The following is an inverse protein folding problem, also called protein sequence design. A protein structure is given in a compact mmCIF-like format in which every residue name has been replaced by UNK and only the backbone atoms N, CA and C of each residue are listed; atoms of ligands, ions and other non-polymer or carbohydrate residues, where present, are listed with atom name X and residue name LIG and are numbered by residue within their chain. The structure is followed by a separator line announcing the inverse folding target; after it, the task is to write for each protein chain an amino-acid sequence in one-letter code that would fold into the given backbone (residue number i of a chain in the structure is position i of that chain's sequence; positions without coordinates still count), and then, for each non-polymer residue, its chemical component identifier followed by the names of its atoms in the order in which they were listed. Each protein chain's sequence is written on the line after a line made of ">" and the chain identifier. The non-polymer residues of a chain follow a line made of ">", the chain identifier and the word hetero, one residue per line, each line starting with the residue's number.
data_IF_539984802285
#
_entry.id   IF_539984802285
#
_cell.length_a   1.000
_cell.length_b   1.000
_cell.length_c   1.000
_cell.angle_alpha   90.00
_cell.angle_beta   90.00
_cell.angle_gamma   90.00
#
_symmetry.space_group_name_H-M   'P 1'
#
loop_
_entity.id
_entity.type
_entity.pdbx_description
1 polymer ?
#
# COMPACT_ATOMS: atom_id res chain seq x y z
N UNK A 1 -10.34 -5.85 -2.23
CA UNK A 1 -11.24 -6.85 -1.34
C UNK A 1 -10.35 -8.07 -2.12
N UNK A 2 -11.16 -9.46 -2.03
CA UNK A 2 -10.67 -10.22 -2.57
C UNK A 2 -12.18 -11.63 -2.49
N UNK A 3 -11.72 -13.09 -4.01
CA UNK A 3 -12.58 -13.93 -3.75
C UNK A 3 -12.40 -14.58 -2.27
N UNK A 4 -12.02 -14.73 -1.70
CA UNK A 4 -11.80 -14.83 -0.02
C UNK A 4 -13.31 -15.01 0.70
N UNK A 5 -13.56 -13.67 0.11
CA UNK A 5 -15.45 -13.30 0.77
C UNK A 5 -15.88 -14.58 0.58
N UNK A 6 -16.37 -15.17 -0.62
CA UNK A 6 -17.00 -16.51 -0.34
C UNK A 6 -15.91 -17.31 -0.16
N UNK A 7 -17.42 -18.51 -0.05
CA UNK A 7 -16.74 -19.40 0.64
C UNK A 7 -18.29 -20.67 0.13
N UNK A 8 -17.92 -21.67 -0.10
CA UNK A 8 -18.78 -22.53 -0.36
C UNK A 8 -18.19 -23.17 -1.61
N UNK A 9 -19.55 -24.15 -2.73
CA UNK A 9 -19.40 -24.66 -3.62
C UNK A 9 -20.85 -24.29 -4.34
N UNK A 10 -20.05 -23.51 -5.77
CA UNK A 10 -21.30 -22.93 -6.69
C UNK A 10 -21.11 -23.80 -7.46
N UNK A 11 -22.46 -23.48 -8.13
CA UNK A 11 -23.28 -24.59 -9.39
C UNK A 11 -22.77 -23.08 -10.64
N UNK A 12 -22.73 -22.45 -11.09
CA UNK A 12 -22.02 -20.88 -11.43
C UNK A 12 -21.17 -19.97 -10.89
N UNK A 13 -20.52 -19.16 -11.85
CA UNK A 13 -19.98 -18.33 -11.80
C UNK A 13 -20.73 -17.23 -10.58
N UNK A 14 -19.90 -16.90 -9.87
CA UNK A 14 -20.34 -15.58 -8.68
C UNK A 14 -20.51 -14.40 -9.12
N UNK A 15 -21.74 -13.80 -9.36
CA UNK A 15 -21.97 -12.30 -9.67
C UNK A 15 -22.04 -11.53 -7.99
N UNK A 16 -21.40 -10.23 -8.48
CA UNK A 16 -21.17 -9.08 -7.53
C UNK A 16 -22.71 -8.96 -6.51
N UNK A 17 -23.71 -9.86 -6.92
CA UNK A 17 -25.20 -9.67 -6.20
C UNK A 17 -25.01 -11.19 -5.52
N UNK A 18 -24.13 -11.55 -5.33
CA UNK A 18 -24.16 -13.00 -3.88
C UNK A 18 -23.32 -12.20 -2.73
N UNK A 19 -24.03 -12.66 -1.84
CA UNK A 19 -23.88 -12.49 -0.70
C UNK A 19 -22.40 -13.15 -0.35
N UNK A 20 -21.36 -12.06 0.02
CA UNK A 20 -20.56 -12.87 1.08
C UNK A 20 -20.50 -13.74 1.83
N UNK A 21 -19.93 -15.21 2.19
CA UNK A 21 -20.58 -16.10 2.90
C UNK A 21 -18.87 -16.51 3.42
N UNK A 22 -17.79 -16.10 3.71
CA UNK A 22 -16.73 -16.22 4.12
C UNK A 22 -16.16 -16.80 5.85
N UNK A 23 -16.15 -17.50 6.39
CA UNK A 23 -16.06 -17.50 7.70
C UNK A 23 -14.58 -17.92 7.89
N UNK A 24 -13.65 -17.55 7.21
CA UNK A 24 -12.18 -17.28 7.61
C UNK A 24 -11.80 -16.33 8.36
N UNK A 25 -10.56 -15.76 9.18
CA UNK A 25 -10.55 -14.45 10.13
C UNK A 25 -10.45 -13.12 8.93
N UNK A 26 -9.81 -13.78 7.88
CA UNK A 26 -9.20 -12.80 6.86
C UNK A 26 -10.51 -12.52 5.63
N UNK A 27 -11.35 -13.64 5.72
CA UNK A 27 -12.51 -12.78 4.45
C UNK A 27 -13.69 -12.60 5.92
N UNK A 28 -13.57 -12.34 6.95
CA UNK A 28 -14.40 -11.51 7.66
C UNK A 28 -13.91 -10.36 7.90
N UNK A 29 -12.60 -10.22 8.01
CA UNK A 29 -11.77 -8.97 7.82
C UNK A 29 -12.29 -8.25 6.90
N UNK A 30 -11.97 -8.93 5.31
CA UNK A 30 -12.61 -8.18 4.35
C UNK A 30 -13.52 -7.74 3.72
N UNK A 31 -15.11 -8.92 4.58
CA UNK A 31 -16.41 -8.58 4.55
C UNK A 31 -16.69 -7.19 5.85
N UNK A 32 -16.08 -7.37 6.59
CA UNK A 32 -15.65 -5.86 7.38
C UNK A 32 -15.04 -4.39 6.86
N UNK A 33 -14.69 -4.79 6.10
CA UNK A 33 -13.84 -3.24 5.36
C UNK A 33 -15.10 -3.33 4.00
N UNK A 34 -15.11 -3.84 3.50
CA UNK A 34 -16.99 -3.48 2.30
C UNK A 34 -17.56 -3.05 3.52
N UNK A 35 -18.29 -3.69 4.40
CA UNK A 35 -19.67 -2.73 5.26
C UNK A 35 -18.91 -1.53 5.56
N UNK A 36 -17.87 -1.23 5.54
CA UNK A 36 -17.19 0.15 6.34
C UNK A 36 -17.45 0.86 5.11
N UNK A 37 -16.68 0.48 4.05
CA UNK A 37 -16.64 1.09 2.97
C UNK A 37 -18.26 1.89 2.24
N UNK A 38 -19.18 0.56 2.42
CA UNK A 38 -20.86 0.99 2.37
C UNK A 38 -21.06 2.26 3.56
N UNK A 39 -21.29 1.64 4.38
CA UNK A 39 -21.66 2.84 5.43
C UNK A 39 -20.56 4.71 5.17
N UNK A 40 -19.39 4.27 4.66
CA UNK A 40 -19.06 5.57 3.99
C UNK A 40 -19.66 6.50 3.09
N UNK A 41 -19.93 5.23 2.30
CA UNK A 41 -20.49 5.96 0.82
C UNK A 41 -21.75 6.14 1.24
N UNK A 42 -22.82 5.09 1.91
CA UNK A 42 -24.29 5.90 2.14
C UNK A 42 -24.96 7.25 3.28
N UNK A 43 -23.62 6.96 3.93
CA UNK A 43 -24.28 8.40 5.10
C UNK A 43 -23.45 9.18 4.78
N UNK A 44 -21.97 9.35 4.37
CA UNK A 44 -21.07 10.75 3.63
C UNK A 44 -20.79 10.74 2.48
N UNK A 45 -21.77 10.35 1.57
CA UNK A 45 -21.68 10.74 0.31
C UNK A 45 -20.64 10.41 -0.25
N UNK A 46 -19.10 9.24 0.20
CA UNK A 46 -18.07 9.02 -0.47
C UNK A 46 -18.15 8.23 -2.13
N UNK A 47 -17.48 8.54 -2.81
CA UNK A 47 -17.40 7.91 -4.00
C UNK A 47 -16.37 6.54 -3.57
N UNK A 48 -16.79 5.49 -3.51
CA UNK A 48 -15.87 4.37 -3.06
C UNK A 48 -16.35 2.73 -3.99
N UNK A 49 -15.55 2.70 -5.01
CA UNK A 49 -15.05 1.27 -5.85
C UNK A 49 -14.72 -0.07 -4.59
N UNK A 50 -15.33 -0.38 -4.89
CA UNK A 50 -15.07 -2.02 -4.43
C UNK A 50 -14.50 -2.92 -5.38
N UNK A 51 -13.54 -3.26 -5.65
CA UNK A 51 -12.61 -4.42 -6.59
C UNK A 51 -12.19 -5.68 -5.46
N UNK A 52 -13.49 -6.70 -5.84
CA UNK A 52 -12.91 -7.96 -5.76
C UNK A 52 -12.18 -8.49 -6.34
N UNK A 53 -10.79 -9.13 -6.02
CA UNK A 53 -9.61 -9.68 -7.31
C UNK A 53 -9.94 -11.27 -7.04
N UNK A 54 -9.59 -11.74 -7.74
CA UNK A 54 -9.67 -13.34 -7.79
C UNK A 54 -8.37 -13.83 -7.56
N UNK A 55 -8.14 -14.99 -7.50
CA UNK A 55 -6.71 -15.61 -6.89
C UNK A 55 -5.54 -14.63 -7.49
N UNK A 56 -5.01 -13.89 -7.29
CA UNK A 56 -3.83 -13.14 -7.24
C UNK A 56 -2.53 -13.63 -7.57
N UNK A 57 -2.16 -13.66 -9.21
CA UNK A 57 -0.76 -14.29 -8.86
C UNK A 57 0.57 -13.31 -9.36
N UNK A 58 1.63 -13.04 -8.91
CA UNK A 58 2.37 -12.74 -9.49
C UNK A 58 3.84 -13.63 -9.31
N UNK A 59 5.02 -13.69 -10.15
CA UNK A 59 6.16 -13.89 -9.83
C UNK A 59 6.84 -13.73 -8.71
N UNK A 60 7.00 -14.35 -7.81
CA UNK A 60 8.00 -14.00 -6.46
C UNK A 60 8.72 -13.57 -6.84
N UNK A 61 10.25 -12.54 -6.28
CA UNK A 61 11.44 -12.23 -6.30
C UNK A 61 12.26 -13.28 -5.12
N UNK A 62 11.45 -13.50 -3.62
CA UNK A 62 12.20 -14.71 -3.02
C UNK A 62 10.93 -15.41 -2.53
N UNK A 63 11.47 -15.85 -1.03
CA UNK A 63 10.74 -17.27 -0.48
C UNK A 63 9.63 -16.10 0.43
N UNK A 64 9.84 -15.15 0.56
CA UNK A 64 9.03 -14.16 1.62
C UNK A 64 7.83 -13.63 0.69
N UNK A 65 8.01 -13.78 -0.52
CA UNK A 65 7.00 -13.33 -1.55
C UNK A 65 6.15 -14.38 -2.08
N UNK A 66 5.99 -15.75 -1.67
CA UNK A 66 5.12 -16.48 -1.83
C UNK A 66 4.26 -16.88 -1.31
N UNK A 67 3.00 -16.24 -1.67
CA UNK A 67 1.52 -15.95 -1.21
C UNK A 67 0.59 -16.21 -2.35
N UNK A 68 0.52 -16.82 -3.10
CA UNK A 68 -0.24 -17.12 -4.66
C UNK A 68 0.14 -18.67 -4.61
N UNK A 69 -1.09 -19.59 -4.56
CA UNK A 69 -0.98 -20.80 -5.47
C UNK A 69 -0.13 -21.60 -6.26
N UNK A 70 0.45 -20.69 -7.62
CA UNK A 70 1.30 -21.06 -8.09
C UNK A 70 2.44 -21.20 -7.96
N UNK A 71 3.31 -20.29 -7.14
CA UNK A 71 4.60 -20.05 -6.38
C UNK A 71 4.50 -20.88 -5.39
N UNK A 72 3.22 -21.47 -4.72
CA UNK A 72 3.63 -22.16 -3.71
C UNK A 72 3.96 -23.77 -3.83
N UNK A 73 3.14 -24.17 -5.23
CA UNK A 73 3.22 -25.20 -6.05
C UNK A 73 4.30 -25.43 -6.71
N UNK A 74 4.82 -24.64 -7.08
CA UNK A 74 6.06 -24.47 -7.55
C UNK A 74 7.26 -24.53 -6.71
N UNK A 75 7.39 -24.09 -5.68
CA UNK A 75 7.70 -24.29 -4.11
C UNK A 75 7.82 -26.16 -3.49
N UNK A 76 7.00 -26.56 -3.59
CA UNK A 76 6.46 -27.83 -3.04
C UNK A 76 7.47 -28.84 -4.07
N UNK A 77 6.71 -28.79 -5.15
CA UNK A 77 7.60 -29.42 -6.01
C UNK A 77 9.12 -29.47 -6.71
N UNK A 78 9.83 -28.33 -6.22
CA UNK A 78 11.28 -28.20 -5.82
C UNK A 78 11.70 -28.80 -4.25
N UNK A 79 11.31 -28.06 -3.42
CA UNK A 79 11.24 -28.16 -1.99
C UNK A 79 11.36 -30.22 -1.60
N UNK A 80 9.84 -30.96 -2.06
CA UNK A 80 9.31 -31.73 -1.42
C UNK A 80 9.33 -33.05 -2.53
N UNK A 81 9.28 -32.38 -3.67
CA UNK A 81 9.27 -33.68 -4.73
C UNK A 81 8.17 -33.60 -5.34
N UNK A 82 6.58 -32.84 -4.33
CA UNK A 82 5.54 -33.29 -4.23
C UNK A 82 4.88 -32.22 -4.37
N UNK A 83 3.29 -32.49 -5.02
CA UNK A 83 2.29 -31.07 -4.94
C UNK A 83 1.22 -31.58 -4.72
N UNK A 84 0.72 -31.14 -4.05
CA UNK A 84 -0.45 -31.25 -3.23
C UNK A 84 -1.64 -30.40 -3.99
N UNK A 85 -2.47 -31.08 -4.01
CA UNK A 85 -3.81 -30.60 -4.83
C UNK A 85 -5.07 -31.21 -4.25
N UNK A 86 -6.21 -30.14 -4.27
CA UNK A 86 -7.42 -30.89 -4.18
C UNK A 86 -8.30 -30.93 -5.75
N UNK A 87 -8.56 -32.17 -5.89
CA UNK A 87 -9.27 -32.70 -6.92
C UNK A 87 -10.10 -32.00 -7.52
N UNK A 88 -11.20 -31.37 -6.14
CA UNK A 88 -12.57 -30.69 -6.56
C UNK A 88 -12.36 -29.13 -6.89
N UNK A 89 -11.41 -28.38 -6.22
CA UNK A 89 -11.10 -26.97 -6.43
C UNK A 89 -10.74 -26.72 -7.90
N UNK A 90 -11.69 -25.46 -8.03
CA UNK A 90 -11.92 -24.84 -9.20
C UNK A 90 -12.21 -23.22 -8.95
N UNK A 91 -11.03 -22.80 -9.65
CA UNK A 91 -10.70 -21.02 -9.54
C UNK A 91 -10.53 -20.47 -10.81
N UNK A 92 -10.24 -19.58 -10.78
CA UNK A 92 -9.74 -18.43 -12.07
C UNK A 92 -8.67 -17.99 -11.19
N UNK A 93 -7.02 -17.46 -12.40
CA UNK A 93 -5.66 -16.94 -12.02
C UNK A 93 -6.44 -15.62 -12.71
N UNK A 94 -6.04 -14.85 -11.41
CA UNK A 94 -5.86 -13.34 -12.31
C UNK A 94 -3.97 -12.87 -12.15
N UNK A 95 -3.65 -12.23 -13.27
CA UNK A 95 -2.38 -11.96 -12.94
C UNK A 95 -2.28 -10.22 -12.62
N UNK A 96 -0.99 -10.61 -12.01
CA UNK A 96 -0.43 -9.13 -11.83
C UNK A 96 -1.09 -8.28 -12.70
N UNK A 97 -0.22 -7.93 -14.09
CA UNK A 97 -0.21 -7.34 -14.96
C UNK A 97 -1.70 -6.90 -15.43
N UNK A 98 -2.78 -8.13 -15.44
CA UNK A 98 -3.89 -7.42 -15.51
C UNK A 98 -4.54 -7.13 -14.83
N UNK A 99 -4.46 -7.24 -13.38
CA UNK A 99 -5.41 -6.96 -11.99
C UNK A 99 -4.85 -5.09 -12.04
N UNK A 100 -3.33 -4.49 -12.70
CA UNK A 100 -2.80 -3.07 -12.57
C UNK A 100 -3.89 -2.65 -13.85
N UNK A 101 -3.83 -3.44 -14.98
CA UNK A 101 -4.19 -2.37 -15.91
C UNK A 101 -6.11 -2.83 -15.65
N UNK A 102 -6.75 -3.49 -15.38
CA UNK A 102 -8.00 -3.43 -14.73
C UNK A 102 -8.10 -2.11 -14.12
N UNK A 103 -7.24 -2.24 -12.63
CA UNK A 103 -7.32 -1.06 -11.82
C UNK A 103 -7.27 0.72 -12.20
N UNK A 104 -5.73 0.26 -13.56
CA UNK A 104 -5.98 1.26 -13.75
C UNK A 104 -7.13 2.15 -15.04
N UNK A 105 -7.64 1.11 -15.64
CA UNK A 105 -8.63 1.83 -16.44
C UNK A 105 -9.96 2.03 -15.33
N UNK A 106 -10.07 1.93 -14.18
CA UNK A 106 -11.29 2.07 -13.19
C UNK A 106 -10.90 3.28 -12.58
N UNK A 107 -10.01 3.74 -12.71
CA UNK A 107 -9.21 5.49 -11.94
C UNK A 107 -9.28 6.48 -13.02
N UNK A 108 -9.47 6.15 -14.73
CA UNK A 108 -10.00 6.65 -15.22
C UNK A 108 -11.63 7.10 -15.67
N UNK A 109 -12.19 5.98 -14.97
CA UNK A 109 -13.82 7.01 -15.01
C UNK A 109 -14.68 7.24 -13.97
N UNK A 110 -14.83 8.51 -14.06
CA UNK A 110 -15.71 9.42 -13.67
C UNK A 110 -16.90 8.95 -12.85
N UNK A 111 -17.11 8.28 -12.74
CA UNK A 111 -18.73 7.62 -12.75
C UNK A 111 -18.78 6.44 -12.89
N UNK A 112 -19.03 5.35 -12.03
CA UNK A 112 -18.98 3.93 -12.37
C UNK A 112 -20.53 3.51 -12.20
N UNK A 113 -20.79 2.73 -12.62
CA UNK A 113 -22.11 1.93 -12.98
C UNK A 113 -22.86 1.18 -11.73
N UNK A 114 -21.65 0.48 -11.20
CA UNK A 114 -22.32 -0.25 -10.21
C UNK A 114 -20.66 0.20 -9.04
N UNK A 115 -21.03 -0.61 -7.62
CA UNK A 115 -20.29 -0.09 -6.06
C UNK A 115 -19.69 -1.14 -6.29
N UNK A 116 -19.36 -2.48 -7.28
CA UNK A 116 -18.72 -3.45 -6.58
C UNK A 116 -18.35 -4.26 -7.88
N UNK A 117 -17.26 -4.64 -8.33
CA UNK A 117 -16.91 -5.23 -9.35
C UNK A 117 -16.01 -6.70 -8.98
N UNK A 118 -16.14 -7.50 -9.67
CA UNK A 118 -15.09 -8.77 -9.79
C UNK A 118 -13.83 -8.64 -10.59
N UNK A 119 -13.11 -8.70 -10.47
CA UNK A 119 -11.84 -8.80 -11.37
C UNK A 119 -11.00 -10.12 -11.29
N UNK A 120 -11.24 -10.63 -12.84
CA UNK A 120 -10.92 -12.29 -12.87
C UNK A 120 -10.67 -12.29 -14.41
N UNK A 121 -9.98 -13.47 -14.60
CA UNK A 121 -9.42 -13.73 -16.25
C UNK A 121 -10.68 -14.35 -16.99
N UNK A 122 -11.83 -14.64 -16.41
CA UNK A 122 -12.63 -15.90 -17.08
C UNK A 122 -11.71 -17.19 -16.89
N UNK A 123 -10.65 -17.18 -16.79
CA UNK A 123 -10.00 -18.07 -17.67
C UNK A 123 -10.00 -19.64 -16.38
N UNK A 124 -10.79 -20.38 -16.03
CA UNK A 124 -11.03 -21.29 -15.32
C UNK A 124 -10.21 -22.46 -15.21
N UNK A 125 -9.58 -22.92 -14.37
CA UNK A 125 -8.45 -23.95 -13.57
C UNK A 125 -8.52 -24.65 -12.68
N UNK A 126 -8.09 -26.13 -12.94
CA UNK A 126 -7.97 -27.34 -11.55
C UNK A 126 -6.80 -27.02 -11.13
N UNK A 127 -6.70 -27.42 -9.69
CA UNK A 127 -5.90 -27.27 -9.09
C UNK A 127 -4.60 -28.67 -9.48
N UNK A 128 -5.52 -29.58 -9.88
CA UNK A 128 -4.97 -30.79 -10.65
C UNK A 128 -4.14 -30.30 -12.29
N UNK A 129 -5.12 -29.20 -13.16
CA UNK A 129 -4.41 -28.94 -14.36
C UNK A 129 -3.05 -28.16 -14.00
N UNK A 130 -3.36 -26.94 -13.34
CA UNK A 130 -1.95 -25.92 -12.73
C UNK A 130 -1.32 -26.89 -12.04
N UNK A 131 -1.01 -28.08 -11.18
CA UNK A 131 0.13 -28.98 -10.62
C UNK A 131 0.52 -29.88 -12.03
N UNK A 132 -0.16 -30.16 -13.13
CA UNK A 132 0.46 -30.86 -14.05
C UNK A 132 1.18 -30.26 -15.53
N UNK A 133 0.71 -28.62 -15.50
CA UNK A 133 1.44 -27.59 -16.15
C UNK A 133 2.72 -27.27 -15.25
N UNK A 134 2.70 -26.75 -14.17
CA UNK A 134 3.98 -26.99 -13.46
C UNK A 134 5.04 -28.00 -13.58
N UNK A 135 4.90 -28.80 -13.32
CA UNK A 135 5.81 -30.29 -13.19
C UNK A 135 5.91 -30.37 -14.89
N UNK A 136 4.96 -30.51 -15.86
CA UNK A 136 5.99 -30.21 -17.13
C UNK A 136 6.79 -29.13 -17.59
N UNK A 137 6.30 -27.68 -17.21
CA UNK A 137 7.61 -26.84 -16.89
C UNK A 137 9.37 -26.83 -15.84
N UNK A 138 8.44 -27.63 -15.16
CA UNK A 138 9.52 -28.08 -14.01
C UNK A 138 10.29 -29.18 -14.44
N UNK A 139 10.08 -29.98 -15.27
CA UNK A 139 10.46 -31.02 -15.83
C UNK A 139 11.33 -31.92 -14.90
N UNK A 140 10.42 -32.37 -13.74
CA UNK A 140 10.74 -32.66 -12.60
C UNK A 140 9.90 -33.97 -12.79
N UNK A 141 10.44 -34.95 -11.70
CA UNK A 141 9.24 -36.33 -11.60
C UNK A 141 8.49 -35.99 -10.37
N UNK A 142 8.11 -34.88 -9.80
CA UNK A 142 7.31 -34.17 -9.00
C UNK A 142 5.94 -35.43 -8.86
N UNK A 143 5.77 -36.04 -7.68
CA UNK A 143 4.29 -36.52 -7.27
C UNK A 143 2.92 -35.85 -7.47
N UNK A 144 2.12 -36.03 -7.85
CA UNK A 144 0.86 -35.12 -7.59
C UNK A 144 -0.03 -35.76 -6.34
N UNK A 145 0.09 -35.48 -5.00
CA UNK A 145 -0.84 -35.80 -4.33
C UNK A 145 -2.02 -35.30 -4.04
N UNK A 146 -3.14 -35.90 -4.12
CA UNK A 146 -4.25 -35.70 -4.04
C UNK A 146 -5.04 -35.95 -3.20
N UNK A 147 -5.81 -34.62 -2.55
CA UNK A 147 -6.39 -34.53 -1.17
C UNK A 147 -8.32 -34.06 -1.95
N UNK A 148 -9.05 -34.50 -1.05
CA UNK A 148 -10.52 -34.17 -0.92
C UNK A 148 -10.97 -33.37 -0.01
N UNK A 149 -10.15 -32.53 0.24
CA UNK A 149 -10.09 -31.50 1.11
C UNK A 149 -11.82 -30.82 0.67
N UNK A 150 -12.62 -30.00 1.22
CA UNK A 150 -13.98 -29.45 0.39
C UNK A 150 -13.43 -27.99 -0.11
N UNK A 151 -12.61 -27.64 -1.54
CA UNK A 151 -12.29 -27.08 -2.21
C UNK A 151 -13.82 -27.31 -3.21
N UNK A 152 -14.58 -25.96 -2.97
CA UNK A 152 -15.52 -26.26 -3.82
C UNK A 152 -15.15 -25.32 -5.77
N UNK A 153 -16.27 -25.37 -5.87
CA UNK A 153 -16.49 -24.66 -7.33
C UNK A 153 -16.56 -22.85 -7.20
N UNK A 154 -14.99 -22.08 -7.01
CA UNK A 154 -15.68 -20.49 -6.76
C UNK A 154 -14.92 -19.94 -8.12
N UNK A 155 -15.77 -19.78 -9.19
CA UNK A 155 -15.06 -18.80 -10.11
C UNK A 155 -16.27 -17.20 -9.89
N UNK A 156 -15.09 -16.35 -9.71
CA UNK A 156 -15.84 -14.84 -10.00
C UNK A 156 -16.70 -14.48 -11.63
N UNK A 157 -17.66 -14.57 -12.05
CA UNK A 157 -17.92 -13.56 -12.94
C UNK A 157 -17.42 -12.43 -13.34
N UNK A 158 -16.50 -11.74 -14.13
CA UNK A 158 -16.48 -10.71 -14.61
C UNK A 158 -17.03 -9.71 -15.60
N UNK A 159 -18.01 -10.27 -15.79
CA UNK A 159 -19.17 -10.02 -16.64
C UNK A 159 -19.57 -8.07 -16.65
N UNK A 160 -19.90 -7.99 -15.15
CA UNK A 160 -20.49 -6.35 -15.00
C UNK A 160 -19.12 -5.90 -15.98
N UNK A 161 -17.94 -6.19 -15.11
CA UNK A 161 -16.62 -5.24 -15.60
C UNK A 161 -16.32 -5.68 -16.70
N UNK A 162 -16.45 -6.22 -17.52
CA UNK A 162 -16.46 -6.35 -18.70
C UNK A 162 -16.76 -5.72 -20.17
N UNK A 163 -18.46 -5.46 -19.45
CA UNK A 163 -19.59 -4.88 -20.20
C UNK A 163 -19.20 -2.83 -19.49
N UNK A 164 -18.74 -3.14 -18.50
CA UNK A 164 -18.32 -1.24 -18.82
C UNK A 164 -16.96 -0.63 -19.38
N UNK A 165 -16.22 -1.57 -18.99
CA UNK A 165 -14.81 -0.89 -19.59
C UNK A 165 -14.89 -1.80 -20.85
N UNK A 166 -15.45 -2.26 -21.46
CA UNK A 166 -14.24 -3.13 -22.38
C UNK A 166 -13.20 -4.05 -22.25
N UNK A 167 -12.73 -4.68 -21.82
CA UNK A 167 -11.54 -5.10 -21.47
C UNK A 167 -11.30 -6.48 -20.63
N UNK A 168 -10.67 -7.06 -21.42
CA UNK A 168 -10.44 -8.75 -21.30
C UNK A 168 -9.06 -8.75 -20.40
N UNK A 169 -9.15 -9.78 -19.30
CA UNK A 169 -8.30 -10.66 -19.69
C UNK A 169 -6.86 -10.62 -20.93
N UNK A 170 -5.86 -10.23 -21.03
CA UNK A 170 -4.74 -10.39 -21.80
C UNK A 170 -3.28 -11.36 -21.53
N UNK A 171 -3.24 -11.95 -20.13
CA UNK A 171 -2.05 -12.60 -19.22
C UNK A 171 -2.39 -14.20 -19.69
N UNK A 172 -2.32 -15.01 -20.66
CA UNK A 172 -2.08 -16.70 -20.24
C UNK A 172 -1.88 -17.02 -19.44
N UNK A 173 -2.24 -17.63 -18.60
CA UNK A 173 -2.07 -18.73 -17.45
C UNK A 173 -0.74 -19.85 -17.59
N UNK A 174 -0.85 -20.49 -19.04
CA UNK A 174 0.27 -21.63 -19.36
C UNK A 174 1.74 -20.86 -19.67
N UNK A 175 1.48 -19.10 -20.20
CA UNK A 175 2.83 -18.76 -20.51
C UNK A 175 3.47 -18.05 -19.21
N UNK A 176 2.72 -17.43 -18.25
CA UNK A 176 3.30 -17.11 -17.10
C UNK A 176 3.35 -18.39 -16.18
N UNK A 177 2.56 -19.37 -15.70
CA UNK A 177 3.40 -20.57 -15.17
C UNK A 177 4.62 -20.69 -15.56
N UNK A 178 4.86 -20.80 -17.05
CA UNK A 178 6.18 -21.14 -17.99
C UNK A 178 7.42 -20.10 -17.39
N UNK A 179 7.03 -19.08 -17.14
CA UNK A 179 8.24 -18.24 -16.85
C UNK A 179 8.38 -18.22 -15.07
N UNK A 180 7.12 -18.26 -14.21
CA UNK A 180 7.37 -18.61 -12.98
C UNK A 180 8.40 -19.80 -12.96
N UNK A 181 7.64 -20.50 -13.53
CA UNK A 181 8.46 -21.87 -13.03
C UNK A 181 10.27 -22.07 -13.52
N UNK A 182 10.31 -21.30 -14.81
CA UNK A 182 11.72 -20.87 -15.47
C UNK A 182 12.54 -19.98 -14.19
N UNK A 183 11.60 -19.12 -14.17
CA UNK A 183 12.55 -17.89 -12.92
C UNK A 183 12.90 -18.86 -12.20
N UNK A 184 11.77 -19.33 -10.84
CA UNK A 184 12.35 -20.33 -9.56
C UNK A 184 13.24 -21.23 -9.93
N UNK A 185 12.91 -22.00 -10.92
CA UNK A 185 14.10 -22.91 -11.15
C UNK A 185 15.76 -22.62 -11.37
N UNK A 186 15.75 -20.84 -11.93
CA UNK A 186 16.87 -20.48 -11.94
C UNK A 186 17.66 -19.79 -10.83
N UNK A 187 16.57 -19.68 -9.83
CA UNK A 187 16.65 -19.01 -8.39
C UNK A 187 16.31 -19.98 -7.33
N UNK A 188 16.53 -21.01 -7.66
CA UNK A 188 16.37 -22.39 -6.08
C UNK A 188 17.05 -21.89 -5.23
N UNK A 189 18.30 -21.66 -5.03
CA UNK A 189 18.68 -21.36 -3.77
C UNK A 189 18.71 -20.14 -3.28
N UNK A 190 17.45 -19.54 -3.57
CA UNK A 190 16.80 -18.41 -2.76
C UNK A 190 15.81 -19.02 -2.18
N UNK A 191 14.68 -19.65 -3.26
CA UNK A 191 13.65 -20.20 -2.83
C UNK A 191 13.36 -21.25 -1.74
N UNK A 192 14.54 -22.41 -1.91
CA UNK A 192 15.06 -23.98 -1.05
C UNK A 192 15.28 -23.38 -0.53
N UNK A 193 16.47 -22.64 -0.38
CA UNK A 193 17.50 -22.75 0.62
C UNK A 193 17.26 -21.42 1.75
N UNK A 194 16.50 -20.59 1.60
CA UNK A 194 15.90 -19.13 1.73
C UNK A 194 17.44 -18.67 2.11
N UNK A 195 18.31 -18.28 0.64
CA UNK A 195 19.42 -17.53 0.65
C UNK A 195 19.08 -16.17 0.55
N UNK A 196 18.65 -15.03 1.46
CA UNK A 196 18.50 -13.63 0.92
C UNK A 196 19.36 -13.60 -0.01
N UNK A 197 18.79 -12.91 -1.23
CA UNK A 197 19.23 -12.28 -2.64
C UNK A 197 20.47 -11.30 -2.20
N UNK A 198 21.66 -11.39 -2.29
CA UNK A 198 22.31 -10.22 -1.81
C UNK A 198 22.39 -8.52 -3.23
N UNK A 199 21.72 -7.91 -2.53
CA UNK A 199 21.38 -6.95 -3.95
C UNK A 199 23.11 -6.71 -3.90
N UNK A 200 23.60 -6.11 -5.07
CA UNK A 200 24.89 -5.40 -5.33
C UNK A 200 24.98 -4.12 -4.28
N UNK A 201 26.08 -4.28 -3.65
CA UNK A 201 26.61 -2.94 -2.70
C UNK A 201 26.17 -1.77 -2.98
N UNK A 202 26.05 -1.64 -4.35
CA UNK A 202 25.80 -0.01 -5.09
C UNK A 202 24.51 0.29 -4.78
N UNK A 203 23.31 -0.67 -5.25
CA UNK A 203 21.73 -1.04 -4.88
C UNK A 203 21.65 -0.87 -3.66
N UNK A 204 22.50 -1.33 -2.48
CA UNK A 204 21.81 -1.79 -1.21
C UNK A 204 22.28 -0.19 -0.40
N UNK A 205 23.47 0.55 -1.26
CA UNK A 205 23.56 2.36 -0.73
C UNK A 205 23.07 3.16 -1.60
N UNK A 206 22.33 2.89 -2.86
CA UNK A 206 21.41 4.13 -3.27
C UNK A 206 19.97 3.34 -2.57
N UNK A 207 19.69 2.01 -2.21
CA UNK A 207 18.48 2.17 -1.75
C UNK A 207 18.56 3.08 -0.04
N UNK A 208 19.32 2.96 0.68
CA UNK A 208 19.69 3.90 1.68
C UNK A 208 19.90 5.27 1.72
N UNK A 209 20.51 5.62 0.79
CA UNK A 209 20.81 7.27 -0.03
C UNK A 209 19.49 8.04 -0.43
N UNK A 210 18.50 7.17 -0.68
CA UNK A 210 16.91 7.56 -0.55
C UNK A 210 16.22 7.26 0.15
N UNK A 211 16.19 6.25 0.73
CA UNK A 211 15.52 6.31 1.75
C UNK A 211 16.24 7.40 2.87
N UNK A 212 17.34 8.12 2.91
CA UNK A 212 17.78 8.93 4.23
C UNK A 212 17.30 10.41 3.11
N UNK A 213 17.44 10.59 1.84
CA UNK A 213 16.98 11.81 0.95
C UNK A 213 15.29 11.57 0.99
N UNK A 214 14.47 10.79 1.33
CA UNK A 214 13.05 11.11 1.38
C UNK A 214 12.65 11.14 2.99
N UNK A 215 14.12 10.86 3.83
CA UNK A 215 13.29 11.41 5.43
C UNK A 215 14.21 12.59 5.43
N UNK A 216 14.70 13.14 4.38
CA UNK A 216 15.05 14.37 4.30
C UNK A 216 14.17 15.57 3.93
N UNK A 217 13.18 15.21 2.94
CA UNK A 217 12.85 16.21 2.42
C UNK A 217 11.95 17.40 3.27
N UNK A 218 10.91 16.61 3.93
CA UNK A 218 9.82 17.13 4.97
C UNK A 218 11.06 18.56 5.94
N UNK A 219 12.13 18.47 6.07
CA UNK A 219 13.13 18.92 7.26
C UNK A 219 13.45 20.11 5.63
N UNK A 220 13.65 19.93 4.71
CA UNK A 220 14.20 21.34 3.89
C UNK A 220 13.45 21.95 3.44
N UNK A 221 11.83 21.19 2.90
CA UNK A 221 10.80 22.09 3.13
C UNK A 221 10.71 22.70 4.27
N UNK A 222 10.87 22.70 5.41
CA UNK A 222 9.98 23.36 6.07
C UNK A 222 11.53 24.52 6.36
N UNK A 223 12.50 24.17 6.29
CA UNK A 223 13.65 24.99 6.29
C UNK A 223 13.26 26.34 4.87
N UNK A 224 12.89 25.97 3.91
CA UNK A 224 12.44 26.90 2.37
C UNK A 224 11.19 27.67 3.30
N UNK A 225 10.17 27.03 3.52
CA UNK A 225 8.98 27.68 4.41
C UNK A 225 9.43 28.64 5.24
N UNK A 226 10.43 28.62 6.32
CA UNK A 226 11.10 29.52 7.52
C UNK A 226 11.50 30.92 6.52
N UNK A 227 11.89 30.42 5.77
CA UNK A 227 12.66 31.82 5.04
C UNK A 227 11.71 33.19 4.81
N UNK A 228 10.59 32.49 4.24
CA UNK A 228 9.53 33.89 4.27
C UNK A 228 8.48 34.30 5.41
N UNK A 229 8.29 33.20 6.25
CA UNK A 229 8.34 33.38 7.41
C UNK A 229 9.16 34.02 8.53
N UNK A 230 10.14 34.12 8.35
CA UNK A 230 11.48 34.89 8.85
C UNK A 230 11.56 36.73 8.17
N UNK A 231 11.18 36.75 6.82
CA UNK A 231 10.86 37.91 5.96
C UNK A 231 9.78 38.53 6.68
N UNK A 232 8.71 37.63 6.91
CA UNK A 232 7.32 38.16 6.95
C UNK A 232 7.36 39.41 8.83
N UNK A 233 7.90 38.02 9.46
CA UNK A 233 8.05 38.96 11.08
C UNK A 233 8.77 39.87 10.84
N UNK A 234 10.00 40.26 10.33
CA UNK A 234 11.17 41.41 10.08
C UNK A 234 10.16 42.67 9.69
N UNK A 235 9.37 42.18 8.24
CA UNK A 235 8.56 43.65 7.86
C UNK A 235 7.66 43.68 8.92
N UNK A 236 6.73 42.69 9.67
CA UNK A 236 5.76 42.98 10.02
C UNK A 236 5.51 43.83 11.65
N UNK A 237 7.32 44.05 11.98
CA UNK A 237 7.23 44.56 13.54
C UNK A 237 7.13 46.30 12.99
N UNK A 238 6.47 47.01 13.61
CA UNK A 238 5.71 48.05 13.96
C UNK A 238 4.40 48.76 12.46
N UNK A 239 4.00 47.39 12.26
CA UNK A 239 3.00 47.59 11.54
C UNK A 239 1.56 47.26 12.52
N UNK A 240 0.46 48.70 12.50
CA UNK A 240 -0.78 48.66 13.81
C UNK A 240 -1.59 47.51 13.18
N UNK A 241 -1.19 46.83 12.03
CA UNK A 241 -2.79 46.20 11.36
C UNK A 241 -2.02 44.54 11.65
N UNK A 242 -0.81 44.39 11.90
CA UNK A 242 -0.39 43.52 12.18
C UNK A 242 0.18 43.19 13.36
N UNK A 243 0.13 43.82 14.23
CA UNK A 243 0.84 44.14 15.93
C UNK A 243 0.04 42.59 16.47
N UNK A 244 -0.58 41.98 16.34
CA UNK A 244 -1.31 40.73 17.13
C UNK A 244 -1.37 40.00 16.33
N UNK A 245 -0.75 39.36 15.28
CA UNK A 245 -0.17 38.32 14.22
C UNK A 245 1.58 37.93 14.85
N UNK A 246 1.60 36.61 15.10
CA UNK A 246 2.93 35.93 15.57
C UNK A 246 2.64 35.30 14.37
N UNK A 247 3.62 35.44 13.25
CA UNK A 247 4.17 34.87 12.10
C UNK A 247 4.90 33.88 12.63
N UNK A 248 5.31 33.39 13.12
CA UNK A 248 6.14 31.83 14.18
C UNK A 248 5.51 31.06 14.44
N UNK A 249 4.21 31.48 15.09
CA UNK A 249 3.39 30.51 15.95
C UNK A 249 2.80 30.49 14.57
N UNK A 250 2.08 30.88 13.56
CA UNK A 250 1.83 30.17 12.17
C UNK A 250 1.93 29.48 11.24
N UNK A 251 3.84 29.52 11.12
CA UNK A 251 4.67 28.25 10.87
C UNK A 251 4.84 27.82 11.77
N UNK A 252 4.97 27.31 13.00
CA UNK A 252 4.60 26.19 13.85
C UNK A 252 3.39 25.36 13.89
N UNK A 253 2.47 26.11 13.49
CA UNK A 253 1.24 25.49 13.29
C UNK A 253 0.77 24.87 12.01
N UNK A 254 0.93 25.45 11.05
CA UNK A 254 1.04 25.00 9.61
C UNK A 254 2.11 23.42 9.58
N UNK A 255 3.13 23.21 10.04
CA UNK A 255 4.08 22.72 10.42
C UNK A 255 3.52 20.71 11.10
N UNK A 256 2.48 21.70 12.21
CA UNK A 256 2.12 20.59 13.38
C UNK A 256 1.09 19.86 12.87
N UNK A 257 0.08 20.82 11.77
CA UNK A 257 -1.08 20.33 11.18
C UNK A 257 -0.97 19.01 9.55
N UNK A 258 0.39 19.74 9.33
CA UNK A 258 1.01 18.99 7.59
C UNK A 258 1.84 17.66 7.86
N UNK A 259 2.46 17.93 8.84
CA UNK A 259 3.70 16.97 8.82
C UNK A 259 3.70 16.43 10.44
N UNK A 260 2.92 17.02 11.50
CA UNK A 260 2.83 16.13 12.76
C UNK A 260 3.55 16.80 13.79
N UNK A 261 4.21 16.14 14.59
CA UNK A 261 5.02 16.34 16.31
C UNK A 261 6.26 16.63 15.67
N UNK A 262 6.85 16.17 14.59
CA UNK A 262 8.49 16.28 14.97
C UNK A 262 8.81 17.34 13.89
N UNK A 263 7.86 17.52 12.48
CA UNK A 263 8.43 18.51 12.04
C UNK A 263 7.96 19.68 13.07
N UNK A 264 6.36 19.98 13.76
CA UNK A 264 6.29 20.91 14.60
C UNK A 264 7.86 21.13 15.66
N UNK A 265 7.84 20.88 16.22
CA UNK A 265 9.24 20.59 16.68
C UNK A 265 10.50 21.40 16.62
N UNK A 266 10.79 20.82 15.32
CA UNK A 266 11.56 21.45 14.18
C UNK A 266 11.13 22.61 13.90
N UNK A 267 10.24 23.19 13.23
CA UNK A 267 9.76 24.23 13.18
C UNK A 267 9.96 25.33 14.14
N UNK A 268 9.43 25.35 15.86
CA UNK A 268 9.94 26.01 16.88
C UNK A 268 11.08 26.35 17.07
N UNK A 269 11.95 25.43 16.93
CA UNK A 269 13.25 25.20 17.23
C UNK A 269 13.68 26.12 15.82
N UNK A 270 13.74 26.31 14.80
CA UNK A 270 13.76 27.45 13.58
C UNK A 270 13.35 28.72 14.19
N UNK A 271 11.72 28.65 14.54
CA UNK A 271 11.44 30.06 14.90
C UNK A 271 12.06 30.82 16.12
N UNK A 272 12.89 30.48 17.02
CA UNK A 272 13.54 30.79 18.24
C UNK A 272 14.83 31.02 17.86
N UNK A 273 14.83 30.47 16.80
CA UNK A 273 16.64 30.25 16.38
C UNK A 273 16.61 31.52 15.23
N UNK A 274 15.50 32.20 14.80
CA UNK A 274 15.50 33.06 13.61
C UNK A 274 15.19 34.77 15.08
N UNK A 275 14.16 34.42 16.00
CA UNK A 275 14.17 35.37 16.76
C UNK A 275 14.93 35.82 17.77
N UNK A 276 15.51 34.74 18.20
CA UNK A 276 17.07 34.79 18.79
C UNK A 276 18.18 35.63 17.79
N UNK A 277 18.80 35.42 16.63
CA UNK A 277 19.47 36.10 15.47
C UNK A 277 19.15 37.40 15.78
N UNK A 278 17.56 37.83 15.57
CA UNK A 278 17.46 39.31 15.39
C UNK A 278 17.88 40.12 16.52
N UNK A 279 17.31 39.39 17.83
CA UNK A 279 17.47 39.64 18.64
C UNK A 279 18.99 40.52 19.58
N UNK A 280 19.64 39.09 19.03
CA UNK A 280 20.69 39.83 18.67
C UNK A 280 21.64 41.09 18.53
N UNK A 281 21.06 41.66 17.41
CA UNK A 281 21.19 42.70 16.54
C UNK A 281 20.68 43.75 17.19
N UNK A 282 19.70 43.90 18.32
CA UNK A 282 19.62 44.82 19.08
C UNK A 282 19.59 44.97 20.76
N UNK A 283 20.00 44.07 20.83
CA UNK A 283 20.21 44.00 22.61
C UNK A 283 21.58 42.82 22.80
N UNK A 284 21.72 43.52 24.00
CA UNK A 284 22.89 42.67 24.42
C UNK A 284 22.55 41.13 25.00
N UNK A 285 23.13 40.41 24.84
CA UNK A 285 22.77 38.57 24.84
C UNK A 285 22.45 38.52 26.18
N UNK A 286 23.19 38.73 27.52
CA UNK A 286 22.68 39.26 28.78
C UNK A 286 21.22 39.61 28.99
N UNK A 287 20.85 40.91 28.21
CA UNK A 287 19.00 41.47 28.49
C UNK A 287 17.97 40.37 27.42
N UNK A 288 18.56 39.48 26.51
CA UNK A 288 17.75 38.27 25.96
C UNK A 288 17.55 37.13 26.98
N UNK A 289 18.75 37.05 27.67
CA UNK A 289 18.63 35.86 28.90
C UNK A 289 17.77 36.15 30.37
N UNK A 290 17.20 37.49 30.59
CA UNK A 290 16.70 37.95 31.18
C UNK A 290 14.91 38.45 31.39
N UNK A 291 15.05 38.40 29.84
CA UNK A 291 13.60 38.78 29.42
C UNK A 291 12.93 37.63 29.51
N UNK A 292 11.99 37.39 30.89
CA UNK A 292 10.59 36.47 30.79
C UNK A 292 9.73 36.75 29.72
N UNK A 293 9.62 37.62 28.94
CA UNK A 293 8.11 37.28 28.00
C UNK A 293 9.29 36.36 26.34
N UNK A 294 10.47 36.35 26.67
CA UNK A 294 10.91 35.27 25.43
C UNK A 294 10.78 34.07 26.16
N UNK A 295 10.72 33.68 27.11
CA UNK A 295 10.67 32.25 27.96
C UNK A 295 9.26 31.57 27.84
N UNK A 296 8.30 32.99 28.01
CA UNK A 296 6.82 32.57 28.08
C UNK A 296 6.61 32.44 26.30
N UNK A 297 6.96 33.26 25.26
CA UNK A 297 6.79 32.77 24.07
C UNK A 297 7.36 31.62 23.75
N UNK A 298 8.44 30.81 24.15
CA UNK A 298 9.17 30.39 23.59
C UNK A 298 8.37 29.02 24.24
N UNK A 299 8.06 28.59 25.21
CA UNK A 299 7.11 27.87 25.88
C UNK A 299 5.67 27.54 24.99
N UNK A 300 5.26 28.62 24.72
CA UNK A 300 3.79 28.39 23.86
C UNK A 300 3.78 27.96 22.55
N UNK A 301 5.28 28.27 21.81
CA UNK A 301 5.77 28.00 20.42
C UNK A 301 5.75 26.09 20.74
N UNK A 302 6.07 25.98 22.08
CA UNK A 302 6.71 24.48 21.72
C UNK A 302 5.60 23.78 21.93
N UNK A 303 4.64 24.22 23.01
CA UNK A 303 3.08 23.82 23.76
C UNK A 303 2.33 23.47 22.58
N UNK A 304 2.16 24.25 21.61
CA UNK A 304 1.41 24.16 20.66
C UNK A 304 1.76 23.55 19.58
N UNK A 305 2.51 23.70 19.17
CA UNK A 305 3.49 22.12 18.36
C UNK A 305 3.29 20.89 18.80
N UNK A 306 3.35 20.97 20.00
CA UNK A 306 2.86 19.52 20.51
C UNK A 306 1.76 19.38 20.55
N UNK A 307 1.17 20.00 21.06
CA UNK A 307 -0.50 19.21 21.30
C UNK A 307 -1.57 19.61 19.74
N UNK A 308 -0.85 20.55 18.79
CA UNK A 308 -1.71 20.32 17.66
C UNK A 308 -1.13 19.03 17.04
N UNK A 309 0.49 19.04 16.63
CA UNK A 309 1.38 17.97 16.04
C UNK A 309 1.02 16.27 16.56
N UNK A 310 -0.02 16.45 17.47
CA UNK A 310 -0.13 14.99 18.14
C UNK A 310 -1.56 14.70 17.96
N UNK A 311 -2.63 15.82 17.31
CA UNK A 311 -4.22 15.39 17.00
C UNK A 311 -3.92 14.78 15.50
#
# INVERSE_FOLDING_TARGET
>A
SSDEVYQGNYEDEIGEDVRPSGTKIRAKTLIQAEEICDNFRNNWGMDILILRLDHLCHIPKDSDEIDNICARMCLESMRDGSIKVDIHHEFSILWEKDAVEFIYQTMKVKKHKQNIYHLTSGEVISEVVLAGMIRKFMDNSASVITTSDNGGHCVLSGKNFEEEYGIHAFAKTEDNVKKMTSYMKKYEDVFVYERKRKLPWWKQVLNRWMWLIRAMIPFIENIICFIPFFMLNNRTVGSEYLANLDPYLLYVLLFAIIYGQQQATFSAICAVAGYLFRQMYNRTGFEIILDYNTYVWIAQLFILGLVVGYM
#
